data_IF_065509135481
#
_entry.id   IF_065509135481
#
_cell.length_a   1.000
_cell.length_b   1.000
_cell.length_c   1.000
_cell.angle_alpha   90.00
_cell.angle_beta   90.00
_cell.angle_gamma   90.00
#
_symmetry.space_group_name_H-M   'P 1'
#
loop_
_entity.id
_entity.type
_entity.pdbx_description
1 polymer ?
#
# COMPACT_ATOMS: atom_id res chain seq x y z
N UNK A 1 2.07 5.51 -12.57
CA UNK A 1 2.17 4.58 -13.15
C UNK A 1 1.54 3.55 -13.43
N UNK A 2 0.30 3.48 -12.19
CA UNK A 2 -0.88 2.53 -12.93
C UNK A 2 -1.84 2.72 -14.13
N UNK A 3 -1.90 3.97 -14.10
CA UNK A 3 -2.72 4.49 -15.36
C UNK A 3 -2.10 3.89 -16.70
N UNK A 4 -0.91 4.22 -16.83
CA UNK A 4 -0.08 2.69 -17.87
C UNK A 4 0.10 1.80 -18.13
N UNK A 5 -0.04 0.71 -16.99
CA UNK A 5 -0.22 -0.60 -16.14
C UNK A 5 -1.44 -1.05 -16.14
N UNK A 6 -2.08 -0.43 -16.05
CA UNK A 6 -3.50 -1.24 -16.06
C UNK A 6 -4.04 -1.47 -17.58
N UNK A 7 -3.96 -0.33 -18.17
CA UNK A 7 -4.09 -0.54 -19.68
C UNK A 7 -3.83 -1.92 -20.75
N UNK A 8 -2.19 -1.20 -20.18
CA UNK A 8 -1.80 -2.81 -20.68
C UNK A 8 -1.52 -4.16 -20.25
N UNK A 9 -1.86 -4.21 -19.01
CA UNK A 9 -2.71 -5.42 -18.00
C UNK A 9 -3.69 -5.94 -18.93
N UNK A 10 -4.60 -5.02 -19.15
CA UNK A 10 -5.97 -5.49 -20.22
C UNK A 10 -5.66 -6.14 -21.34
N UNK A 11 -5.17 -5.16 -22.00
CA UNK A 11 -4.47 -5.59 -23.25
C UNK A 11 -4.20 -6.86 -23.55
N UNK A 12 -2.70 -7.09 -22.92
CA UNK A 12 -2.03 -8.63 -22.98
C UNK A 12 -2.42 -9.48 -21.96
N UNK A 13 -3.43 -9.35 -20.72
CA UNK A 13 -4.38 -10.72 -20.32
C UNK A 13 -5.70 -11.08 -20.99
N UNK A 14 -5.80 -10.13 -21.99
CA UNK A 14 -7.43 -9.91 -22.10
C UNK A 14 -8.58 -10.31 -21.26
N UNK A 15 -8.65 -9.11 -20.16
CA UNK A 15 -9.17 -9.33 -18.75
C UNK A 15 -10.23 -7.73 -18.88
N UNK A 16 -11.31 -8.32 -18.85
CA UNK A 16 -12.20 -7.00 -18.74
C UNK A 16 -12.57 -6.01 -17.60
N UNK A 17 -11.16 -5.66 -17.07
CA UNK A 17 -11.30 -4.40 -15.93
C UNK A 17 -12.35 -3.76 -15.40
N UNK A 18 -12.80 -3.11 -16.85
CA UNK A 18 -14.22 -2.18 -16.88
C UNK A 18 -14.98 -2.39 -15.81
N UNK A 19 -15.72 -3.73 -15.72
CA UNK A 19 -16.48 -4.23 -14.59
C UNK A 19 -16.37 -3.91 -13.67
N UNK A 20 -14.66 -4.07 -12.95
CA UNK A 20 -14.74 -4.07 -11.57
C UNK A 20 -13.71 -2.34 -11.55
N UNK A 21 -13.51 -1.40 -11.74
CA UNK A 21 -12.97 -0.57 -12.34
C UNK A 21 -12.47 -0.01 -10.65
N UNK A 22 -13.95 0.30 -10.38
CA UNK A 22 -14.00 1.55 -8.88
C UNK A 22 -13.54 0.29 -7.51
N UNK A 23 -13.77 -1.00 -7.88
CA UNK A 23 -12.68 -2.35 -6.81
C UNK A 23 -11.34 -1.97 -6.80
N UNK A 24 -10.61 -1.87 -7.99
CA UNK A 24 -9.60 -1.91 -8.62
C UNK A 24 -8.83 -0.12 -7.93
N UNK A 25 -9.59 0.96 -8.73
CA UNK A 25 -9.19 1.92 -8.15
C UNK A 25 -9.08 2.01 -6.77
N UNK A 26 -10.23 1.43 -5.68
CA UNK A 26 -9.71 1.28 -4.11
C UNK A 26 -8.75 0.74 -3.77
N UNK A 27 -8.29 -0.88 -4.28
CA UNK A 27 -7.52 -1.14 -3.91
C UNK A 27 -5.65 -0.51 -4.40
N UNK A 28 -6.33 0.01 -5.74
CA UNK A 28 -4.46 0.81 -5.53
C UNK A 28 -4.74 2.22 -4.83
N UNK A 29 -5.48 2.56 -4.49
CA UNK A 29 -5.62 3.76 -3.68
C UNK A 29 -4.99 3.83 -2.01
N UNK A 30 -5.84 2.58 -2.10
CA UNK A 30 -4.92 2.15 -0.09
C UNK A 30 -3.90 1.63 -0.15
N UNK A 31 -3.60 0.60 -0.99
CA UNK A 31 -2.32 0.36 -1.08
C UNK A 31 -1.06 1.01 -1.44
N UNK A 32 -1.45 2.62 -2.02
CA UNK A 32 -0.60 3.27 -2.17
C UNK A 32 -0.18 4.15 -0.84
N UNK A 33 -1.50 4.71 -0.53
CA UNK A 33 -1.50 5.36 0.71
C UNK A 33 -0.36 4.64 2.42
N UNK A 34 -1.01 2.90 2.18
CA UNK A 34 0.01 2.93 3.36
C UNK A 34 1.73 2.57 2.79
N UNK A 35 1.54 2.21 1.40
CA UNK A 35 3.07 2.63 0.83
C UNK A 35 3.34 3.60 1.36
N UNK A 36 3.09 4.76 0.91
CA UNK A 36 3.62 5.78 1.26
C UNK A 36 3.63 6.48 2.63
N UNK A 37 2.88 6.44 3.62
CA UNK A 37 2.67 6.65 4.74
C UNK A 37 3.92 5.57 5.83
N UNK A 38 4.44 4.62 5.56
CA UNK A 38 5.29 3.93 5.86
C UNK A 38 7.26 4.32 5.40
N UNK A 39 6.54 4.73 3.76
CA UNK A 39 7.74 5.23 3.06
C UNK A 39 8.08 6.69 3.61
N UNK A 40 7.50 7.57 4.07
CA UNK A 40 7.19 8.63 4.44
C UNK A 40 8.31 9.03 6.18
N UNK A 41 7.89 7.92 6.72
CA UNK A 41 8.17 7.99 8.26
C UNK A 41 9.17 6.90 8.52
N UNK A 42 9.79 6.28 7.38
CA UNK A 42 10.87 5.44 7.64
C UNK A 42 12.01 6.47 6.81
N UNK A 43 11.37 7.39 6.03
CA UNK A 43 12.33 7.81 5.64
C UNK A 43 13.08 9.62 6.44
N UNK A 44 11.89 10.02 7.40
CA UNK A 44 12.08 10.90 7.68
C UNK A 44 13.28 10.13 8.96
N UNK A 45 12.83 9.09 9.82
CA UNK A 45 13.33 8.32 11.02
C UNK A 45 15.07 8.19 10.94
N UNK A 46 15.13 7.70 9.20
CA UNK A 46 16.49 7.64 8.68
C UNK A 46 17.54 8.48 8.28
N UNK A 47 17.05 9.96 8.01
CA UNK A 47 17.67 11.31 7.77
C UNK A 47 19.13 11.24 8.61
N UNK A 48 18.54 11.08 10.22
CA UNK A 48 19.64 11.40 11.21
C UNK A 48 20.33 10.64 11.46
N UNK A 49 20.59 9.06 11.35
CA UNK A 49 21.35 7.99 11.10
C UNK A 49 22.25 8.13 10.12
N UNK A 50 23.69 7.46 10.49
CA UNK A 50 24.92 7.03 9.82
C UNK A 50 24.67 5.66 8.63
N UNK A 51 23.43 4.64 8.71
CA UNK A 51 23.17 3.59 8.61
C UNK A 51 22.13 3.48 8.07
N UNK A 52 21.53 4.85 7.30
CA UNK A 52 20.32 4.77 6.51
C UNK A 52 20.07 3.85 5.85
N UNK A 53 21.21 3.78 4.93
CA UNK A 53 21.01 2.67 3.53
C UNK A 53 20.45 1.29 4.17
N UNK A 54 20.78 0.68 5.26
CA UNK A 54 20.61 -0.83 6.09
C UNK A 54 19.19 -0.85 6.55
N UNK A 55 18.87 0.15 7.36
CA UNK A 55 18.20 0.19 8.52
C UNK A 55 16.40 0.59 7.65
N UNK A 56 16.75 1.12 6.56
CA UNK A 56 15.53 1.52 5.76
C UNK A 56 15.18 -0.01 5.23
N UNK A 57 15.46 -0.77 4.24
CA UNK A 57 15.09 -1.82 4.05
C UNK A 57 14.80 -2.91 4.83
N UNK A 58 15.53 -3.20 6.07
CA UNK A 58 15.74 -4.32 6.84
C UNK A 58 13.80 -3.88 7.58
N UNK A 59 13.30 -2.49 8.03
CA UNK A 59 12.09 -2.24 8.81
C UNK A 59 11.05 -2.06 7.47
N UNK A 60 11.28 -1.16 6.30
CA UNK A 60 10.09 -1.38 5.62
C UNK A 60 9.96 -2.02 4.87
N UNK A 61 10.97 -3.70 4.81
CA UNK A 61 10.17 -4.86 4.06
C UNK A 61 9.45 -5.77 4.90
N UNK A 62 9.13 -5.90 6.40
CA UNK A 62 8.64 -6.85 7.55
C UNK A 62 7.44 -5.52 7.36
N UNK A 63 7.52 -3.86 7.78
CA UNK A 63 6.30 -3.50 7.79
C UNK A 63 5.74 -3.17 6.01
N UNK A 64 5.76 -3.84 5.11
CA UNK A 64 4.67 -3.29 3.80
C UNK A 64 4.51 -4.82 3.20
N UNK A 65 5.08 -5.72 4.23
CA UNK A 65 4.20 -7.32 3.83
C UNK A 65 3.02 -7.08 3.97
N UNK A 66 2.15 -6.47 5.01
CA UNK A 66 0.50 -6.77 5.05
C UNK A 66 -0.13 -6.06 4.30
N UNK A 67 0.25 -5.14 3.76
CA UNK A 67 -0.09 -3.95 3.19
C UNK A 67 -0.35 -4.51 1.55
N UNK A 68 1.06 -5.54 0.99
CA UNK A 68 1.31 -5.95 -0.15
C UNK A 68 0.51 -6.96 -0.13
N UNK A 69 0.51 -7.97 0.80
CA UNK A 69 -0.28 -9.35 1.02
C UNK A 69 -1.77 -8.92 0.93
N UNK A 70 -2.43 -7.70 1.68
CA UNK A 70 -3.79 -7.53 1.51
C UNK A 70 -4.16 -7.18 -0.25
N UNK A 71 -2.93 -5.92 -0.74
CA UNK A 71 -3.71 -5.66 -2.04
C UNK A 71 -3.61 -6.76 -2.99
N UNK A 72 -2.49 -7.73 -3.00
CA UNK A 72 -2.40 -8.79 -3.55
C UNK A 72 -3.92 -9.51 -3.65
N UNK A 73 -4.24 -10.15 -2.87
CA UNK A 73 -4.66 -11.38 -2.32
C UNK A 73 -6.56 -10.31 -3.11
N UNK A 74 -6.63 -9.12 -2.81
CA UNK A 74 -7.76 -8.22 -3.27
C UNK A 74 -7.97 -8.09 -4.65
N UNK A 75 -6.59 -7.92 -5.52
CA UNK A 75 -6.60 -7.42 -6.85
C UNK A 75 -6.93 -8.74 -7.41
N UNK A 76 -6.18 -10.43 -6.81
CA UNK A 76 -6.34 -11.40 -7.78
C UNK A 76 -7.83 -11.74 -7.60
N UNK A 77 -8.47 -11.39 -6.32
CA UNK A 77 -9.96 -11.96 -6.65
C UNK A 77 -10.77 -11.03 -7.51
N UNK A 78 -10.26 -9.63 -7.26
CA UNK A 78 -11.57 -9.10 -8.08
C UNK A 78 -11.49 -9.02 -9.12
N UNK A 79 -9.96 -9.49 -10.14
CA UNK A 79 -9.99 -10.07 -11.42
C UNK A 79 -10.60 -11.54 -11.53
N UNK A 80 -10.54 -12.14 -10.45
CA UNK A 80 -11.24 -13.21 -10.69
C UNK A 80 -13.13 -13.13 -10.75
N UNK A 81 -13.61 -11.58 -10.52
CA UNK A 81 -14.94 -11.42 -11.05
C UNK A 81 -15.84 -11.22 -9.16
N UNK A 82 -15.32 -11.82 -8.26
CA UNK A 82 -15.59 -11.78 -6.40
C UNK A 82 -15.57 -10.24 -6.52
N UNK A 83 -16.71 -9.92 -5.42
CA UNK A 83 -17.02 -8.47 -5.12
C UNK A 83 -15.94 -8.19 -3.76
N UNK A 84 -15.91 -6.87 -3.95
CA UNK A 84 -14.76 -6.56 -2.24
C UNK A 84 -15.39 -7.15 -0.92
N UNK A 85 -17.13 -6.96 -1.29
CA UNK A 85 -17.85 -7.45 0.11
C UNK A 85 -16.64 -8.67 0.23
N UNK A 86 -16.82 -9.62 -0.23
CA UNK A 86 -16.56 -11.13 0.24
C UNK A 86 -15.01 -11.24 1.17
N UNK A 87 -14.15 -9.97 0.77
CA UNK A 87 -13.12 -9.45 1.54
C UNK A 87 -12.94 -8.97 2.55
N UNK A 88 -14.02 -8.32 3.36
CA UNK A 88 -14.05 -7.22 4.22
C UNK A 88 -12.46 -7.70 5.07
N UNK A 89 -11.94 -8.82 5.61
CA UNK A 89 -11.06 -9.23 6.15
C UNK A 89 -9.64 -8.35 5.68
N UNK A 90 -9.47 -8.20 4.19
CA UNK A 90 -8.16 -8.01 4.02
C UNK A 90 -8.14 -6.48 4.02
N UNK A 91 -9.40 -6.26 3.35
CA UNK A 91 -10.15 -4.51 3.41
C UNK A 91 -9.85 -3.79 4.57
N UNK A 92 -10.34 -4.91 5.71
CA UNK A 92 -10.04 -3.92 6.67
C UNK A 92 -8.83 -4.00 7.42
N UNK A 93 -7.83 -5.39 7.23
CA UNK A 93 -6.64 -5.39 7.73
C UNK A 93 -5.96 -4.26 6.95
N UNK A 94 -6.07 -3.70 5.76
CA UNK A 94 -5.14 -2.67 4.63
C UNK A 94 -5.70 -1.36 5.30
N UNK A 95 -6.73 -1.11 5.45
CA UNK A 95 -7.58 0.13 6.12
C UNK A 95 -7.08 0.00 7.54
N UNK A 96 -6.65 -0.74 8.51
CA UNK A 96 -6.30 -0.39 9.87
C UNK A 96 -4.67 -0.19 9.59
N UNK A 97 -4.21 -0.84 9.00
CA UNK A 97 -2.48 -0.93 8.34
C UNK A 97 -2.32 0.80 8.25
N UNK A 98 -2.84 1.42 7.25
CA UNK A 98 -2.65 2.59 6.66
C UNK A 98 -3.34 3.65 8.20
N UNK A 99 -4.47 3.40 8.68
CA UNK A 99 -4.97 4.01 9.51
C UNK A 99 -3.37 4.70 10.22
N UNK A 100 -3.21 3.29 11.38
CA UNK A 100 -1.99 3.34 12.71
C UNK A 100 -0.86 4.20 12.04
N UNK A 101 -0.61 3.78 10.54
CA UNK A 101 0.76 4.26 10.07
C UNK A 101 0.54 5.74 9.73
N UNK A 102 -0.57 6.01 9.37
CA UNK A 102 -0.74 7.38 9.32
C UNK A 102 -0.92 8.30 10.36
N UNK A 103 -1.41 7.87 11.52
CA UNK A 103 -1.56 8.08 12.74
C UNK A 103 -0.15 8.01 13.49
N UNK A 104 0.90 7.47 13.10
CA UNK A 104 2.07 7.11 14.18
C UNK A 104 3.09 8.00 13.16
N UNK A 105 3.06 8.37 11.79
CA UNK A 105 3.43 9.05 11.00
C UNK A 105 3.09 10.59 11.47
N UNK A 106 2.08 11.48 12.19
CA UNK A 106 2.19 12.28 12.30
C UNK A 106 2.03 12.87 13.83
N UNK A 107 2.02 11.46 14.55
CA UNK A 107 2.22 11.83 15.74
C UNK A 107 4.23 12.03 16.12
N UNK A 108 4.64 11.27 15.02
CA UNK A 108 6.28 11.49 15.28
C UNK A 108 7.03 12.54 14.48
N UNK A 109 6.31 12.81 13.65
CA UNK A 109 6.98 13.71 12.01
C UNK A 109 7.57 14.86 12.85
N UNK A 110 7.16 15.30 14.04
CA UNK A 110 7.20 16.67 14.93
C UNK A 110 9.06 16.21 15.92
N UNK A 111 8.59 14.79 16.47
CA UNK A 111 10.06 14.74 17.42
C UNK A 111 10.90 14.77 16.07
N UNK A 112 11.21 14.23 15.14
CA UNK A 112 11.79 13.73 13.73
C UNK A 112 12.25 15.00 13.51
N UNK A 113 11.64 15.80 13.50
CA UNK A 113 12.31 17.30 12.78
C UNK A 113 12.81 18.35 13.65
N UNK A 114 12.47 17.85 15.07
CA UNK A 114 13.08 18.71 16.51
C UNK A 114 14.62 18.13 16.38
N UNK A 115 14.44 17.31 15.89
CA UNK A 115 16.51 16.72 15.62
C UNK A 115 17.41 17.27 14.70
#
# INVERSE_FOLDING_TARGET
>A
MELFILPLFMIFFNIDILSNILSLIYIIFVGTLGFCAIGTLLSSLSANLKTRDIMLPILLYPLMIPIVIGSVKMTGQVLAGKPLSDMMNWVSLTLCFDVIYIAVSIMTIDFVLEE
#
